data_IF_398826669887
#
_entry.id   IF_398826669887
#
_cell.length_a   1.000
_cell.length_b   1.000
_cell.length_c   1.000
_cell.angle_alpha   90.00
_cell.angle_beta   90.00
_cell.angle_gamma   90.00
#
_symmetry.space_group_name_H-M   'P 1'
#
loop_
_entity.id
_entity.type
_entity.pdbx_description
1 polymer ?
#
# COMPACT_ATOMS: atom_id res chain seq x y z
N UNK A 1 -23.23 -23.75 2.09
CA UNK A 1 -22.56 -24.59 1.45
C UNK A 1 -20.86 -24.13 1.60
N UNK A 2 -20.27 -25.18 2.36
CA UNK A 2 -18.79 -24.46 1.78
C UNK A 2 -18.51 -24.63 0.63
N UNK A 3 -17.59 -24.80 -0.82
CA UNK A 3 -17.57 -25.18 -1.92
C UNK A 3 -16.49 -26.23 -1.13
N UNK A 4 -16.48 -27.27 -1.46
CA UNK A 4 -15.23 -28.64 -0.91
C UNK A 4 -14.48 -28.10 -2.52
N UNK A 5 -13.19 -27.36 -2.37
CA UNK A 5 -12.33 -27.22 -2.97
C UNK A 5 -11.38 -29.11 -3.40
N UNK A 6 -11.87 -29.94 -4.30
CA UNK A 6 -11.39 -30.90 -4.63
C UNK A 6 -9.39 -30.38 -4.74
N UNK A 7 -8.95 -31.10 -3.99
CA UNK A 7 -7.79 -30.86 -4.06
C UNK A 7 -7.01 -31.71 -5.04
N UNK A 8 -6.86 -30.93 -6.71
CA UNK A 8 -6.37 -31.85 -7.94
C UNK A 8 -5.16 -31.57 -7.46
N UNK A 9 -4.57 -33.16 -7.15
CA UNK A 9 -3.28 -33.54 -7.09
C UNK A 9 -2.81 -34.00 -8.21
N UNK A 10 -1.60 -33.45 -9.03
CA UNK A 10 -1.14 -34.18 -10.35
C UNK A 10 0.16 -34.83 -10.21
N UNK A 11 0.00 -35.91 -10.29
CA UNK A 11 0.64 -36.95 -10.52
C UNK A 11 2.16 -36.81 -11.99
N UNK A 12 3.47 -37.05 -11.75
CA UNK A 12 3.97 -36.73 -12.47
C UNK A 12 5.23 -37.65 -12.57
N UNK A 13 5.82 -37.99 -13.39
CA UNK A 13 6.42 -39.24 -13.91
C UNK A 13 8.01 -39.29 -12.60
N UNK A 14 7.91 -40.40 -12.04
CA UNK A 14 9.28 -40.43 -11.05
C UNK A 14 10.54 -39.78 -11.64
N UNK A 15 11.24 -39.01 -10.79
CA UNK A 15 12.42 -38.68 -10.48
C UNK A 15 13.12 -39.45 -9.75
N UNK A 16 14.54 -39.72 -10.28
CA UNK A 16 15.37 -40.59 -9.30
C UNK A 16 14.93 -41.08 -8.71
N UNK A 17 13.48 -42.13 -9.01
CA UNK A 17 13.01 -43.43 -8.12
C UNK A 17 11.84 -42.38 -6.91
N UNK A 18 11.91 -41.26 -7.18
CA UNK A 18 10.67 -40.50 -5.87
C UNK A 18 9.70 -39.98 -7.05
N UNK A 19 8.64 -40.58 -6.17
CA UNK A 19 6.86 -40.34 -6.52
C UNK A 19 6.91 -38.49 -6.40
N UNK A 20 6.46 -37.90 -7.53
CA UNK A 20 6.70 -36.33 -8.12
C UNK A 20 4.95 -36.01 -8.17
N UNK A 21 4.50 -35.54 -6.72
CA UNK A 21 3.09 -34.68 -6.99
C UNK A 21 3.35 -33.49 -6.69
N UNK A 22 2.48 -33.07 -7.31
CA UNK A 22 2.35 -31.36 -7.01
C UNK A 22 0.58 -31.40 -7.05
N UNK A 23 0.30 -30.28 -6.16
CA UNK A 23 -0.89 -29.84 -5.62
C UNK A 23 -1.42 -28.14 -5.57
N UNK A 24 -2.68 -27.56 -6.08
CA UNK A 24 -2.66 -25.98 -5.32
C UNK A 24 -3.05 -25.86 -4.21
N UNK A 25 -2.59 -26.54 -2.59
CA UNK A 25 -3.20 -26.56 -1.38
C UNK A 25 -2.07 -25.67 -1.01
N UNK A 26 -0.58 -25.09 -1.34
CA UNK A 26 -0.30 -24.47 -0.64
C UNK A 26 -0.80 -22.95 0.36
N UNK A 27 -1.97 -22.66 0.09
CA UNK A 27 -2.55 -21.00 0.65
C UNK A 27 -1.93 -20.01 -0.60
N UNK A 28 -2.21 -19.13 0.50
CA UNK A 28 -2.22 -17.76 -0.31
C UNK A 28 -0.42 -17.31 0.08
N UNK A 29 0.67 -16.82 -0.82
CA UNK A 29 1.63 -16.85 -0.53
C UNK A 29 2.13 -15.12 -1.36
N UNK A 30 3.09 -14.49 -0.93
CA UNK A 30 2.97 -13.32 -1.09
C UNK A 30 4.77 -13.16 -1.58
N UNK A 31 5.72 -12.20 -2.76
CA UNK A 31 6.77 -11.79 -2.39
C UNK A 31 7.27 -10.69 -1.80
N UNK A 32 6.12 -9.75 -1.12
CA UNK A 32 6.40 -8.40 -0.86
C UNK A 32 6.77 -8.71 0.97
N UNK A 33 7.01 -9.81 1.40
CA UNK A 33 7.66 -9.54 2.87
C UNK A 33 8.73 -8.24 3.07
N UNK A 34 9.47 -7.73 2.28
CA UNK A 34 9.95 -6.61 2.33
C UNK A 34 9.17 -5.44 3.18
N UNK A 35 8.30 -5.68 2.83
CA UNK A 35 6.59 -4.72 3.41
C UNK A 35 6.55 -4.52 5.17
N UNK A 36 6.96 -5.53 5.73
CA UNK A 36 7.13 -5.88 7.08
C UNK A 36 8.32 -5.14 7.46
N UNK A 37 9.56 -4.62 6.67
CA UNK A 37 10.59 -4.16 7.27
C UNK A 37 9.77 -2.70 6.92
N UNK A 38 9.19 -2.49 5.88
CA UNK A 38 9.04 -0.97 5.45
C UNK A 38 7.98 -0.07 6.47
N UNK A 39 6.79 -1.11 6.68
CA UNK A 39 5.73 -0.90 7.67
C UNK A 39 6.69 -0.40 9.25
N UNK A 40 7.81 -1.23 9.70
CA UNK A 40 8.33 -1.03 11.61
C UNK A 40 9.06 0.05 10.55
N UNK A 41 9.83 0.58 10.20
CA UNK A 41 10.41 1.76 9.71
C UNK A 41 9.33 3.06 9.80
N UNK A 42 7.90 3.18 9.09
CA UNK A 42 6.92 3.99 9.31
C UNK A 42 6.45 3.83 10.54
N UNK A 43 6.39 2.57 11.24
CA UNK A 43 5.76 3.18 12.66
C UNK A 43 7.06 3.67 13.57
N UNK A 44 8.29 4.08 12.97
CA UNK A 44 9.29 5.00 13.91
C UNK A 44 9.12 6.36 13.60
N UNK A 45 8.88 6.47 11.75
CA UNK A 45 9.05 8.15 11.43
C UNK A 45 7.96 8.60 11.21
N UNK A 46 6.76 7.82 11.38
CA UNK A 46 4.88 7.98 11.36
C UNK A 46 5.17 8.54 10.10
N UNK A 47 5.78 8.60 8.75
CA UNK A 47 5.99 9.00 7.39
C UNK A 47 3.60 9.03 7.17
N UNK A 48 3.40 7.84 7.08
CA UNK A 48 2.47 7.23 6.06
C UNK A 48 0.98 8.06 7.09
N UNK A 49 1.03 8.47 8.48
CA UNK A 49 0.04 8.83 9.22
C UNK A 49 0.48 10.57 8.98
N UNK A 50 1.77 11.24 8.83
CA UNK A 50 2.00 12.32 9.01
C UNK A 50 1.54 12.97 7.30
N UNK A 51 1.98 12.20 6.04
CA UNK A 51 1.09 12.40 4.79
C UNK A 51 -0.25 12.17 4.67
N UNK A 52 -0.64 11.56 5.73
CA UNK A 52 -1.92 11.04 5.07
C UNK A 52 -2.88 12.72 5.64
N UNK A 53 -1.99 12.89 6.76
CA UNK A 53 -2.58 14.26 7.31
C UNK A 53 -2.64 15.48 6.39
N UNK A 54 -1.85 15.35 5.51
CA UNK A 54 -1.83 16.55 4.47
C UNK A 54 -2.76 16.30 3.15
N UNK A 55 -3.64 15.37 3.47
CA UNK A 55 -5.49 15.40 2.45
C UNK A 55 -6.48 15.75 3.48
N UNK A 56 -7.34 16.56 2.75
CA UNK A 56 -8.51 16.54 3.25
C UNK A 56 -9.43 15.62 2.33
N UNK A 57 -10.51 14.81 3.08
CA UNK A 57 -11.52 13.37 2.70
C UNK A 57 -13.12 14.22 2.74
N UNK A 58 -13.46 14.39 1.68
CA UNK A 58 -14.74 14.76 1.72
C UNK A 58 -16.11 13.49 1.43
N UNK A 59 -15.55 12.45 1.74
CA UNK A 59 -16.37 11.21 1.34
C UNK A 59 -17.05 11.10 2.11
N UNK A 60 -18.19 10.28 2.08
CA UNK A 60 -19.16 10.17 2.92
C UNK A 60 -18.75 9.13 3.99
N UNK A 61 -18.58 9.28 5.43
CA UNK A 61 -17.68 8.35 5.96
C UNK A 61 -18.44 6.42 6.12
N UNK A 62 -19.40 6.82 5.74
CA UNK A 62 -20.68 5.51 5.51
C UNK A 62 -20.09 4.96 5.04
N UNK A 63 -19.78 5.51 3.51
CA UNK A 63 -19.22 4.55 1.92
C UNK A 63 -17.99 4.73 2.09
N UNK A 64 -17.24 5.15 2.53
CA UNK A 64 -15.31 4.76 3.06
C UNK A 64 -15.16 3.20 2.67
N UNK A 65 -14.94 2.51 2.21
CA UNK A 65 -13.89 0.87 2.94
C UNK A 65 -12.92 1.06 2.65
N UNK A 66 -11.56 2.25 1.93
CA UNK A 66 -10.74 2.81 2.56
C UNK A 66 -10.19 4.10 3.05
N UNK A 67 -10.25 4.21 4.08
CA UNK A 67 -9.73 5.63 4.95
C UNK A 67 -8.81 6.19 4.11
N UNK A 68 -7.95 7.39 3.99
CA UNK A 68 -6.88 8.44 3.48
C UNK A 68 -5.46 7.57 4.00
N UNK A 69 -5.34 7.26 5.48
CA UNK A 69 -4.11 6.43 6.35
C UNK A 69 -3.78 5.05 5.05
N UNK A 70 -4.78 4.15 5.15
CA UNK A 70 -4.91 2.95 4.38
C UNK A 70 -4.64 3.57 2.88
N UNK A 71 -4.98 4.15 1.93
CA UNK A 71 -4.84 5.07 0.81
C UNK A 71 -3.19 4.99 0.27
N UNK A 72 -2.82 6.09 1.32
CA UNK A 72 -1.77 6.70 1.48
C UNK A 72 -0.49 5.70 1.79
N UNK A 73 -1.03 4.52 3.00
CA UNK A 73 -0.04 3.75 3.23
C UNK A 73 0.75 2.88 2.17
N UNK A 74 -0.65 2.08 1.62
CA UNK A 74 -0.81 1.43 0.52
C UNK A 74 -0.17 1.64 -0.85
N UNK A 75 0.09 2.92 -1.12
CA UNK A 75 0.87 3.93 -2.09
C UNK A 75 1.97 3.87 -2.09
N UNK A 76 2.42 4.36 -0.52
CA UNK A 76 3.92 4.73 -0.46
C UNK A 76 4.57 3.38 -0.45
N UNK A 77 3.95 2.76 0.35
CA UNK A 77 4.66 0.45 0.30
C UNK A 77 4.50 0.34 -1.01
N UNK A 78 3.75 0.61 -1.40
CA UNK A 78 3.59 -0.14 -3.17
C UNK A 78 5.08 0.55 -3.91
N UNK A 79 5.44 2.08 -3.88
CA UNK A 79 6.40 2.49 -4.64
C UNK A 79 7.93 2.24 -4.19
N UNK A 80 7.95 1.90 -2.75
CA UNK A 80 9.02 1.46 -1.97
C UNK A 80 9.13 -0.01 -2.27
N UNK A 81 8.73 -1.23 -2.60
CA UNK A 81 8.37 -2.14 -3.27
C UNK A 81 8.81 -2.13 -4.86
N UNK A 82 8.49 -1.52 -5.58
CA UNK A 82 8.96 -1.22 -6.84
C UNK A 82 8.27 -1.32 -7.51
N UNK A 83 6.45 -1.05 -7.23
CA UNK A 83 5.53 -0.93 -7.86
C UNK A 83 4.84 0.26 -8.15
N UNK A 84 5.40 0.91 -9.20
CA UNK A 84 5.08 2.33 -9.31
C UNK A 84 3.60 2.57 -10.57
N UNK A 85 3.49 1.62 -11.49
CA UNK A 85 1.95 1.46 -11.75
C UNK A 85 0.77 0.99 -10.95
N UNK A 86 -0.26 2.15 -10.96
CA UNK A 86 -1.30 2.06 -10.31
C UNK A 86 -2.01 0.75 -10.69
N UNK A 87 -2.14 -0.33 -11.79
CA UNK A 87 -2.79 -1.17 -12.37
C UNK A 87 -2.13 -2.04 -11.58
N UNK A 88 -0.76 -2.23 -11.02
CA UNK A 88 -0.28 -3.74 -10.11
C UNK A 88 -1.73 -3.87 -8.63
N UNK A 89 -2.20 -2.05 -8.29
CA UNK A 89 -2.95 -2.30 -7.17
C UNK A 89 -3.98 -3.50 -7.48
N UNK A 90 -4.54 -4.16 -8.80
CA UNK A 90 -5.65 -4.69 -8.78
C UNK A 90 -5.68 -6.08 -8.48
N UNK A 91 -3.79 -6.17 -8.47
CA UNK A 91 -3.47 -7.36 -7.40
C UNK A 91 -2.53 -7.55 -6.22
N UNK A 92 -2.04 -5.86 -5.95
CA UNK A 92 -1.53 -5.80 -4.20
C UNK A 92 -2.95 -5.79 -3.55
N UNK A 93 -4.09 -4.93 -4.33
CA UNK A 93 -5.24 -5.60 -2.95
C UNK A 93 -5.63 -6.50 -2.28
N UNK A 94 -4.91 -7.81 -2.66
CA UNK A 94 -5.36 -8.61 -2.30
C UNK A 94 -3.93 -9.72 -1.43
N UNK A 95 -2.84 -8.51 -0.96
CA UNK A 95 -1.63 -9.48 -1.09
C UNK A 95 -1.17 -9.29 0.80
N UNK A 96 -1.68 -10.55 1.28
CA UNK A 96 -1.73 -9.99 2.71
C UNK A 96 -1.07 -9.53 3.42
N UNK A 97 0.58 -9.26 3.18
CA UNK A 97 1.74 -9.11 3.93
C UNK A 97 1.15 -7.37 3.69
N UNK A 98 0.70 -6.73 2.59
CA UNK A 98 0.83 -5.75 2.57
C UNK A 98 -0.90 -5.07 3.50
N UNK A 99 -1.91 -5.84 3.25
CA UNK A 99 -2.89 -6.20 4.69
C UNK A 99 -2.51 -5.94 5.68
N UNK A 100 -1.80 -6.90 6.15
CA UNK A 100 -1.26 -7.32 7.83
C UNK A 100 -0.27 -5.96 7.99
N UNK A 101 0.69 -5.29 7.13
CA UNK A 101 1.62 -3.94 7.29
C UNK A 101 0.59 -3.20 7.42
N UNK A 102 -0.83 -2.90 7.01
CA UNK A 102 -1.67 -1.74 7.16
C UNK A 102 -2.62 -1.99 8.28
N UNK A 103 -2.65 -3.20 8.58
CA UNK A 103 -3.44 -3.39 9.93
C UNK A 103 -4.78 -3.99 9.40
N UNK A 104 -4.51 -4.40 7.98
CA UNK A 104 -6.13 -4.43 7.26
C UNK A 104 -6.14 -6.37 7.12
N UNK A 105 -6.15 -6.96 8.02
CA UNK A 105 -6.23 -8.61 7.52
C UNK A 105 -7.38 -9.21 6.40
N UNK A 106 -8.67 -8.49 6.54
CA UNK A 106 -9.95 -8.61 5.94
C UNK A 106 -10.47 -7.38 5.18
N UNK A 107 -11.05 -7.61 4.36
CA UNK A 107 -11.73 -6.92 4.00
C UNK A 107 -13.16 -6.04 4.76
N UNK A 108 -13.69 -4.92 5.22
CA UNK A 108 -14.46 -4.35 5.78
C UNK A 108 -15.91 -5.12 5.60
N UNK A 109 -15.85 -5.34 4.30
CA UNK A 109 -17.59 -5.70 3.60
C UNK A 109 -16.90 -6.56 2.63
N UNK A 110 -18.08 -7.46 3.08
CA UNK A 110 -17.45 -9.05 2.21
C UNK A 110 -17.91 -8.51 0.96
N UNK A 111 -17.38 -9.33 0.25
CA UNK A 111 -16.92 -9.16 -1.38
C UNK A 111 -16.17 -8.40 -1.69
N UNK A 112 -15.13 -7.38 -0.65
CA UNK A 112 -14.61 -6.58 -0.76
C UNK A 112 -13.08 -6.74 -0.63
N UNK A 113 -12.10 -6.17 -1.40
CA UNK A 113 -10.52 -7.06 -1.02
C UNK A 113 -10.30 -5.83 0.72
N UNK A 114 -8.80 -6.62 1.04
CA UNK A 114 -9.03 -5.75 1.96
C UNK A 114 -8.04 -4.14 1.47
N UNK A 115 -7.60 -4.50 0.59
CA UNK A 115 -6.62 -3.21 0.76
C UNK A 115 -7.53 -2.30 -1.00
N UNK A 116 -7.22 -1.04 -1.45
CA UNK A 116 -7.97 -0.25 -2.41
C UNK A 116 -7.41 -1.18 -3.81
N UNK A 117 -8.01 -0.76 -4.88
CA UNK A 117 -7.90 -1.70 -6.43
C UNK A 117 -7.12 -0.02 -6.89
N UNK A 118 -7.05 -0.16 -8.24
CA UNK A 118 -6.57 1.24 -9.26
C UNK A 118 -7.17 2.38 -9.01
N UNK A 119 -8.37 2.38 -9.02
CA UNK A 119 -9.47 3.32 -9.62
C UNK A 119 -9.25 4.03 -8.53
N UNK A 120 -9.87 3.54 -7.48
CA UNK A 120 -9.64 4.15 -5.69
C UNK A 120 -8.03 5.13 -5.52
N UNK A 121 -7.24 4.41 -5.84
CA UNK A 121 -5.90 5.28 -6.10
C UNK A 121 -5.54 6.22 -6.58
N UNK A 122 -5.87 6.07 -7.85
CA UNK A 122 -5.94 7.10 -9.01
C UNK A 122 -6.86 8.24 -8.35
N UNK A 123 -7.98 8.25 -7.87
CA UNK A 123 -8.35 9.39 -7.06
C UNK A 123 -7.85 10.05 -6.27
N UNK A 124 -6.91 9.38 -5.46
CA UNK A 124 -5.73 10.15 -4.43
C UNK A 124 -4.75 10.66 -5.67
N UNK A 125 -4.19 10.11 -5.96
CA UNK A 125 -3.30 10.48 -6.90
C UNK A 125 -3.18 11.68 -7.57
N UNK A 126 -4.86 11.70 -8.02
CA UNK A 126 -5.15 13.16 -8.76
C UNK A 126 -6.41 13.74 -8.23
N UNK A 127 -6.02 13.65 -6.77
CA UNK A 127 -6.69 14.34 -5.64
C UNK A 127 -6.15 16.17 -6.01
N UNK A 128 -6.96 17.51 -6.20
CA UNK A 128 -6.60 18.78 -6.25
C UNK A 128 -6.10 19.39 -5.30
N UNK A 129 -4.88 20.37 -5.67
CA UNK A 129 -4.14 21.11 -4.71
C UNK A 129 -5.93 21.98 -4.15
N UNK A 130 -5.60 22.13 -2.67
CA UNK A 130 -6.62 22.91 -2.14
C UNK A 130 -8.04 22.30 -1.85
N UNK A 131 -9.10 22.38 -1.40
CA UNK A 131 -10.52 22.43 -1.05
C UNK A 131 -10.93 21.05 -1.89
N UNK A 132 -11.56 20.24 -1.90
CA UNK A 132 -12.16 18.94 -2.68
C UNK A 132 -13.56 19.42 -3.38
N UNK A 133 -13.68 18.91 -4.01
CA UNK A 133 -14.67 19.51 -5.40
C UNK A 133 -15.97 18.24 -5.03
N UNK A 134 -17.12 18.76 -5.88
CA UNK A 134 -18.17 17.85 -6.27
C UNK A 134 -17.83 16.32 -6.86
N UNK A 135 -16.28 16.29 -7.69
CA UNK A 135 -15.97 15.02 -8.51
C UNK A 135 -14.75 14.55 -7.99
N UNK A 136 -14.19 15.77 -7.28
CA UNK A 136 -12.79 14.89 -6.17
C UNK A 136 -13.25 15.04 -5.48
N UNK A 137 -13.27 14.40 -4.47
CA UNK A 137 -14.14 14.14 -2.66
C UNK A 137 -12.67 14.23 -1.67
N UNK A 138 -11.24 14.12 -2.47
CA UNK A 138 -10.37 14.28 -1.45
C UNK A 138 -9.23 15.51 -2.84
N UNK A 139 -8.88 16.12 -1.32
CA UNK A 139 -8.07 17.02 -1.99
C UNK A 139 -6.40 17.08 -0.79
N UNK A 140 -5.83 17.95 -1.46
CA UNK A 140 -4.42 17.61 -0.62
C UNK A 140 -4.01 19.23 -0.54
N UNK A 141 -2.93 19.25 0.71
CA UNK A 141 -2.31 20.89 1.07
C UNK A 141 -1.08 20.47 0.53
N UNK A 142 -0.87 21.31 -0.91
CA UNK A 142 0.98 21.18 -1.17
C UNK A 142 1.90 21.61 -0.16
N UNK A 143 1.51 22.74 0.41
CA UNK A 143 2.32 23.07 0.92
C UNK A 143 2.69 22.90 2.40
N UNK A 144 1.13 21.88 3.19
CA UNK A 144 1.53 20.45 3.85
C UNK A 144 3.04 19.64 3.83
N UNK A 145 2.21 19.29 2.40
CA UNK A 145 3.39 18.51 1.83
C UNK A 145 4.49 19.10 2.24
N UNK A 146 5.04 20.29 1.21
CA UNK A 146 6.33 20.34 1.38
C UNK A 146 7.27 20.67 2.56
N UNK A 147 6.48 21.20 3.76
CA UNK A 147 6.55 21.33 5.03
C UNK A 147 6.86 19.84 6.02
N UNK A 148 6.20 18.78 5.48
CA UNK A 148 6.92 17.46 5.86
C UNK A 148 7.95 16.56 5.43
N UNK A 149 8.49 16.85 4.44
CA UNK A 149 9.69 16.69 3.33
C UNK A 149 10.50 17.55 4.20
N UNK A 150 10.86 18.48 4.70
CA UNK A 150 11.76 19.18 5.61
C UNK A 150 11.55 18.88 6.90
N UNK A 151 10.33 18.47 7.51
CA UNK A 151 10.21 17.89 9.02
C UNK A 151 10.84 16.53 9.24
N UNK A 152 10.51 15.52 8.10
CA UNK A 152 11.35 14.10 8.39
C UNK A 152 12.58 14.24 8.13
N UNK A 153 12.62 15.09 7.36
CA UNK A 153 14.77 15.29 7.08
C UNK A 153 15.44 16.13 8.49
N UNK A 154 14.68 16.93 9.37
CA UNK A 154 15.05 17.56 10.44
C UNK A 154 15.10 16.23 11.62
N UNK A 155 14.33 15.53 11.42
CA UNK A 155 13.98 14.58 12.48
C UNK A 155 15.03 13.28 12.02
N UNK A 156 15.50 13.52 11.01
CA UNK A 156 16.44 11.85 11.02
C UNK A 156 17.81 12.65 10.96
N UNK A 157 18.32 14.15 11.48
CA UNK A 157 19.66 14.55 12.32
C UNK A 157 19.55 14.60 13.31
N UNK A 158 19.97 14.42 14.53
CA UNK A 158 20.48 14.87 16.08
C UNK A 158 20.45 16.19 16.05
N UNK A 159 21.53 16.44 14.99
CA UNK A 159 22.33 18.16 15.07
C UNK A 159 22.06 18.15 13.21
N UNK A 160 21.49 19.74 13.37
CA UNK A 160 21.60 20.06 12.10
C UNK A 160 23.24 20.12 11.36
N UNK A 161 22.84 19.73 9.92
CA UNK A 161 23.90 19.24 9.20
C UNK A 161 24.90 20.55 8.74
N UNK A 162 26.15 20.56 8.69
CA UNK A 162 27.17 21.75 8.32
C UNK A 162 26.91 22.23 6.42
N UNK A 163 26.86 20.86 6.12
CA UNK A 163 26.79 20.63 4.28
C UNK A 163 25.30 20.19 4.06
N UNK A 164 24.71 20.17 3.26
CA UNK A 164 23.98 19.59 2.23
C UNK A 164 24.11 19.26 0.96
N UNK A 165 24.26 18.28 0.54
CA UNK A 165 24.37 18.18 -0.83
C UNK A 165 23.24 17.88 -1.61
N UNK A 166 23.07 19.31 -2.95
CA UNK A 166 21.49 18.88 -2.99
C UNK A 166 21.66 18.25 -4.57
N UNK A 167 21.63 16.88 -5.31
CA UNK A 167 21.53 16.65 -6.40
C UNK A 167 20.42 16.85 -6.88
N UNK A 168 20.52 17.23 -7.89
CA UNK A 168 19.00 18.21 -9.15
C UNK A 168 19.39 17.08 -10.39
N UNK A 169 18.68 16.23 -10.19
CA UNK A 169 18.31 15.46 -12.15
C UNK A 169 17.82 16.17 -12.66
N UNK A 170 17.19 16.68 -14.28
CA UNK A 170 16.77 17.27 -14.97
C UNK A 170 16.09 16.48 -15.21
N UNK A 171 15.04 15.34 -14.90
CA UNK A 171 13.70 14.90 -16.26
C UNK A 171 13.41 15.65 -16.91
#
# INVERSE_FOLDING_TARGET
MPAECSSDRFEFARVASRAVVAGFDGGTITSNAGALLLGATDRSIGLVQRFAACFVDHRAPDQVEHGLTTLVGQRVLALALGYEDLADHDHLRHDPVLAATMGRLAARRAGYAALAGKSTLNRLEHAPAGEPSRYHRIGHDGAAIERLFVELFLDAHRTPPEEIVLDLDAT
#
